data_IF_022913001496
#
_entry.id   IF_022913001496
#
_cell.length_a   1.000
_cell.length_b   1.000
_cell.length_c   1.000
_cell.angle_alpha   90.00
_cell.angle_beta   90.00
_cell.angle_gamma   90.00
#
_symmetry.space_group_name_H-M   'P 1'
#
loop_
_entity.id
_entity.type
_entity.pdbx_description
1 polymer ?
#
# COMPACT_ATOMS: atom_id res chain seq x y z
N UNK A 1 24.17 -14.74 0.74
CA UNK A 1 23.01 -13.81 1.04
C UNK A 1 21.45 -15.00 0.73
N UNK A 2 20.56 -14.34 2.03
CA UNK A 2 19.37 -14.45 1.47
C UNK A 2 18.62 -14.01 -0.17
N UNK A 3 18.32 -14.74 -0.99
CA UNK A 3 17.74 -14.95 -2.41
C UNK A 3 16.44 -13.88 -1.65
N UNK A 4 15.63 -14.73 -1.36
CA UNK A 4 14.36 -14.26 -1.36
C UNK A 4 14.32 -12.89 -0.61
N UNK A 5 15.11 -12.63 0.36
CA UNK A 5 15.28 -11.71 1.01
C UNK A 5 15.65 -10.09 -0.05
N UNK A 6 16.76 -10.03 -0.93
CA UNK A 6 16.52 -9.45 -1.84
C UNK A 6 15.89 -9.25 -2.76
N UNK A 7 15.22 -10.45 -3.33
CA UNK A 7 14.48 -10.18 -4.28
C UNK A 7 13.18 -9.45 -3.70
N UNK A 8 12.73 -9.56 -2.57
CA UNK A 8 11.63 -8.27 -1.54
C UNK A 8 11.95 -7.75 -1.48
N UNK A 9 12.85 -7.45 -1.12
CA UNK A 9 13.66 -5.41 -1.32
C UNK A 9 13.52 -5.40 -2.65
N UNK A 10 14.05 -5.41 -3.55
CA UNK A 10 13.71 -5.04 -4.81
C UNK A 10 12.66 -4.78 -5.54
N UNK A 11 11.59 -6.08 -5.15
CA UNK A 11 10.53 -6.01 -6.01
C UNK A 11 9.53 -4.57 -4.89
N UNK A 12 9.48 -4.53 -3.75
CA UNK A 12 9.81 -3.35 -2.88
C UNK A 12 10.09 -1.68 -3.44
N UNK A 13 11.13 -1.59 -3.53
CA UNK A 13 12.10 -0.63 -4.30
C UNK A 13 11.29 -0.43 -5.56
N UNK A 14 10.95 -1.53 -6.74
CA UNK A 14 10.61 -0.98 -7.54
C UNK A 14 9.12 -0.66 -7.41
N UNK A 15 8.46 -1.33 -7.07
CA UNK A 15 6.95 -0.29 -6.63
C UNK A 15 6.65 0.92 -6.03
N UNK A 16 7.99 0.57 -5.25
CA UNK A 16 8.10 1.88 -4.54
C UNK A 16 8.46 3.29 -5.38
N UNK A 17 8.96 2.74 -6.44
CA UNK A 17 10.38 4.09 -7.83
C UNK A 17 8.63 3.98 -8.62
N UNK A 18 7.59 3.25 -8.97
CA UNK A 18 7.00 3.38 -9.28
C UNK A 18 5.44 4.21 -8.67
N UNK A 19 5.22 3.69 -7.65
CA UNK A 19 4.74 4.79 -6.64
C UNK A 19 4.96 5.99 -6.78
N UNK A 20 6.43 6.91 -6.61
CA UNK A 20 7.08 7.98 -6.33
C UNK A 20 7.01 8.84 -8.22
N UNK A 21 6.97 7.68 -8.84
CA UNK A 21 6.63 8.15 -10.45
C UNK A 21 5.67 8.83 -10.44
N UNK A 22 4.41 7.90 -10.10
CA UNK A 22 3.05 8.43 -10.58
C UNK A 22 2.63 9.64 -9.59
N UNK A 23 3.51 9.73 -8.66
CA UNK A 23 3.12 11.55 -8.10
C UNK A 23 4.06 12.35 -8.72
N UNK A 24 4.55 12.30 -9.70
CA UNK A 24 5.20 13.01 -10.32
C UNK A 24 4.65 12.88 -12.14
N UNK A 25 3.48 12.05 -12.33
CA UNK A 25 2.89 11.84 -13.46
C UNK A 25 3.61 11.59 -14.59
N UNK A 26 4.52 10.60 -14.48
CA UNK A 26 5.93 10.16 -15.31
C UNK A 26 5.57 9.03 -16.14
N UNK A 27 5.23 8.73 -17.31
CA UNK A 27 5.09 7.82 -18.29
C UNK A 27 5.44 6.51 -18.12
N UNK A 28 4.74 5.75 -17.59
CA UNK A 28 5.31 4.23 -17.28
C UNK A 28 5.30 3.81 -15.69
N UNK A 29 5.01 4.88 -15.03
CA UNK A 29 4.79 4.66 -13.81
C UNK A 29 3.90 3.23 -13.11
N UNK A 30 2.56 3.48 -13.66
CA UNK A 30 2.05 2.12 -13.46
C UNK A 30 2.08 0.73 -13.77
N UNK A 31 3.21 0.45 -14.61
CA UNK A 31 4.10 -0.52 -15.15
C UNK A 31 4.89 -0.84 -14.37
N UNK A 32 5.60 -0.15 -13.52
CA UNK A 32 7.00 -0.28 -12.90
C UNK A 32 6.24 -0.70 -11.37
N UNK A 33 5.19 0.00 -11.08
CA UNK A 33 4.58 -0.26 -9.65
C UNK A 33 3.87 -1.61 -9.66
N UNK A 34 2.95 -1.79 -10.83
CA UNK A 34 2.50 -3.56 -10.94
C UNK A 34 3.45 -4.07 -10.97
N UNK A 35 4.65 -4.08 -11.69
CA UNK A 35 6.11 -5.06 -12.12
C UNK A 35 6.20 -5.11 -10.19
N UNK A 36 6.76 -3.80 -9.64
CA UNK A 36 7.37 -4.14 -8.08
C UNK A 36 6.03 -4.63 -7.81
N UNK A 37 5.19 -4.72 -7.17
CA UNK A 37 3.93 -4.69 -6.21
C UNK A 37 3.76 -6.47 -6.64
N UNK A 38 3.38 -6.97 -8.31
CA UNK A 38 3.19 -7.83 -8.64
C UNK A 38 4.36 -8.90 -8.19
N UNK A 39 5.83 -8.87 -8.47
CA UNK A 39 6.95 -9.47 -8.18
C UNK A 39 7.15 -9.73 -6.36
N UNK A 40 6.36 -8.45 -5.64
CA UNK A 40 6.00 -8.56 -4.15
C UNK A 40 5.06 -9.45 -3.45
N UNK A 41 4.08 -9.65 -4.72
CA UNK A 41 2.87 -10.63 -4.52
C UNK A 41 3.43 -11.93 -4.48
N UNK A 42 3.82 -12.04 -5.55
CA UNK A 42 4.39 -13.54 -6.17
C UNK A 42 5.24 -14.15 -5.29
N UNK A 43 6.16 -13.00 -4.42
CA UNK A 43 7.52 -13.70 -3.31
C UNK A 43 6.71 -13.90 -2.07
N UNK A 44 5.50 -12.99 -1.91
CA UNK A 44 4.84 -13.55 -0.55
C UNK A 44 4.30 -14.57 -0.73
N UNK A 45 3.57 -15.22 -1.83
CA UNK A 45 3.28 -15.89 -2.29
C UNK A 45 3.92 -17.35 -2.13
N UNK A 46 5.17 -17.09 -3.06
CA UNK A 46 6.09 -18.47 -3.01
C UNK A 46 7.27 -18.40 -2.11
N UNK A 47 7.30 -17.50 -1.60
CA UNK A 47 8.80 -17.65 -0.21
C UNK A 47 8.07 -17.61 1.22
N UNK A 48 7.27 -16.89 1.16
CA UNK A 48 6.77 -16.42 2.66
C UNK A 48 5.74 -17.81 3.16
N UNK A 49 4.97 -18.10 2.44
CA UNK A 49 4.08 -19.29 2.69
C UNK A 49 4.52 -20.58 3.01
N UNK A 50 5.94 -20.78 2.24
CA UNK A 50 6.70 -21.91 2.31
C UNK A 50 7.97 -21.68 3.54
N UNK A 51 8.06 -20.43 4.29
CA UNK A 51 8.98 -19.91 5.59
C UNK A 51 8.75 -20.22 6.42
N UNK A 52 6.74 -20.01 6.48
CA UNK A 52 6.20 -20.01 7.63
C UNK A 52 6.12 -21.42 7.99
N UNK A 53 6.32 -22.33 6.93
CA UNK A 53 5.68 -23.73 7.00
C UNK A 53 6.92 -24.68 7.47
N UNK A 54 8.17 -24.25 6.76
CA UNK A 54 9.56 -24.74 7.70
C UNK A 54 9.52 -24.00 8.85
N UNK A 55 9.62 -23.01 9.74
CA UNK A 55 9.65 -22.27 10.61
C UNK A 55 8.16 -22.93 11.34
N UNK A 56 7.42 -23.84 11.11
CA UNK A 56 6.95 -24.60 12.40
C UNK A 56 5.59 -24.07 12.59
N UNK A 57 5.20 -22.85 11.72
CA UNK A 57 4.00 -22.12 11.87
C UNK A 57 2.33 -22.89 11.59
N UNK A 58 2.04 -22.86 12.57
CA UNK A 58 0.44 -23.54 12.38
C UNK A 58 -0.13 -23.06 10.64
N UNK A 59 -0.32 -24.13 9.33
CA UNK A 59 -1.36 -23.44 8.76
C UNK A 59 -2.64 -22.88 8.40
N UNK A 60 -3.23 -22.47 9.61
CA UNK A 60 -4.03 -21.45 9.78
C UNK A 60 -3.55 -20.20 10.41
N UNK A 61 -2.44 -20.01 11.19
CA UNK A 61 -1.85 -18.92 11.28
C UNK A 61 -0.98 -18.52 10.07
N UNK A 62 -0.25 -19.17 9.14
CA UNK A 62 0.27 -19.08 8.07
C UNK A 62 -0.86 -18.58 6.81
N UNK A 63 -1.82 -18.89 6.48
CA UNK A 63 -2.51 -18.70 6.08
C UNK A 63 -3.50 -17.04 5.87
N UNK A 64 -3.63 -17.06 7.49
CA UNK A 64 -3.90 -15.09 8.22
C UNK A 64 -2.65 -14.57 7.71
N UNK A 65 -1.65 -14.77 7.29
CA UNK A 65 -0.09 -14.01 7.72
C UNK A 65 -0.47 -13.68 6.49
N UNK A 66 -0.06 -14.54 5.22
CA UNK A 66 -0.49 -14.82 3.99
C UNK A 66 -1.55 -13.64 3.43
N UNK A 67 -2.45 -14.37 3.72
CA UNK A 67 -3.49 -13.26 3.34
C UNK A 67 -3.77 -11.47 3.70
N UNK A 68 -3.17 -11.87 4.97
CA UNK A 68 -3.39 -10.45 5.41
C UNK A 68 -2.06 -8.95 4.79
N UNK A 69 -0.79 -10.00 4.08
CA UNK A 69 0.00 -9.11 3.44
C UNK A 69 -0.25 -9.05 1.90
N UNK A 70 -1.22 -9.90 1.33
CA UNK A 70 -1.73 -9.99 -0.23
C UNK A 70 -2.72 -9.30 0.01
N UNK A 71 -3.85 -8.69 0.82
CA UNK A 71 -4.48 -8.09 0.76
C UNK A 71 -4.35 -6.83 0.90
N UNK A 72 -3.33 -6.56 1.60
CA UNK A 72 -2.57 -5.26 2.21
C UNK A 72 -2.13 -4.52 1.03
N UNK A 73 -1.18 -5.74 0.00
CA UNK A 73 -0.80 -5.44 -1.22
C UNK A 73 -1.52 -4.68 -2.31
N UNK A 74 -2.51 -5.67 -2.25
CA UNK A 74 -3.53 -4.91 -3.27
C UNK A 74 -4.37 -4.63 -2.88
N UNK A 75 -4.63 -4.09 -1.75
CA UNK A 75 -5.55 -2.66 -1.20
C UNK A 75 -4.83 -1.17 -1.32
N UNK A 76 -3.50 -1.51 -1.50
CA UNK A 76 -2.50 0.21 -1.81
C UNK A 76 -2.30 -0.09 -2.87
N UNK A 77 -1.92 -1.12 -3.77
CA UNK A 77 -2.00 -0.89 -5.05
C UNK A 77 -3.30 -0.27 -5.83
N UNK A 78 -4.83 -0.83 -5.35
CA UNK A 78 -5.92 -0.26 -5.66
C UNK A 78 -5.90 1.26 -5.27
N UNK A 79 -5.75 1.60 -4.10
CA UNK A 79 -5.50 3.05 -3.77
C UNK A 79 -4.85 3.76 -4.49
N UNK A 80 -3.88 3.88 -4.78
CA UNK A 80 -2.67 4.54 -5.49
C UNK A 80 -3.16 4.67 -6.90
N UNK A 81 -3.73 3.48 -7.86
CA UNK A 81 -3.92 3.54 -9.28
C UNK A 81 -5.58 4.06 -9.24
N UNK A 82 -6.30 4.77 -7.77
CA UNK A 82 -7.61 4.94 -7.91
C UNK A 82 -8.77 3.99 -8.48
N UNK A 83 -8.17 2.49 -8.74
CA UNK A 83 -9.22 1.83 -8.56
C UNK A 83 -10.54 1.50 -7.82
N UNK A 84 -11.44 1.34 -8.33
CA UNK A 84 -12.73 0.84 -7.83
C UNK A 84 -12.31 -0.20 -6.77
N UNK A 85 -12.83 -0.01 -5.05
CA UNK A 85 -12.87 -1.23 -4.26
C UNK A 85 -11.73 -1.11 -3.45
N UNK A 86 -10.88 -0.10 -3.39
CA UNK A 86 -9.45 0.39 -2.55
C UNK A 86 -10.00 0.28 -1.31
N UNK A 87 -11.13 1.12 -0.85
CA UNK A 87 -11.64 1.47 0.75
C UNK A 87 -11.89 -0.02 0.99
N UNK A 88 -12.68 -1.04 0.41
CA UNK A 88 -13.05 -2.07 1.10
C UNK A 88 -12.02 -3.15 1.06
N UNK A 89 -10.39 -3.18 0.16
CA UNK A 89 -9.46 -4.05 0.47
C UNK A 89 -8.59 -3.38 1.68
N UNK A 90 -8.59 -2.07 1.89
CA UNK A 90 -8.04 -1.61 2.68
C UNK A 90 -8.85 -2.17 3.80
N UNK A 91 -9.85 -1.88 4.38
CA UNK A 91 -10.94 -2.31 5.53
C UNK A 91 -10.52 -3.80 5.84
N UNK A 92 -10.17 -4.48 4.77
CA UNK A 92 -10.53 -6.14 4.62
C UNK A 92 -9.16 -6.22 5.35
N UNK A 93 -8.24 -5.69 4.98
CA UNK A 93 -6.29 -5.85 5.33
C UNK A 93 -5.92 -5.62 6.80
N UNK A 94 -6.85 -4.41 7.20
CA UNK A 94 -7.00 -3.56 8.89
C UNK A 94 -7.81 -4.56 9.93
N UNK A 95 -8.40 -5.40 9.01
CA UNK A 95 -9.72 -6.61 9.75
C UNK A 95 -8.73 -7.70 9.86
N UNK A 96 -7.96 -8.18 8.83
CA UNK A 96 -7.04 -9.36 9.03
C UNK A 96 -5.59 -8.60 9.62
N UNK A 97 -4.82 -7.73 9.79
CA UNK A 97 -3.57 -7.05 10.69
C UNK A 97 -4.10 -7.08 11.98
N UNK A 98 -5.83 -7.23 12.64
CA UNK A 98 -6.05 -7.08 13.60
C UNK A 98 -6.06 -8.73 14.03
N UNK A 99 -7.01 -9.36 13.38
CA UNK A 99 -6.64 -11.23 13.57
C UNK A 99 -5.48 -11.60 13.74
N UNK A 100 -4.74 -11.35 13.29
CA UNK A 100 -3.12 -11.62 12.89
C UNK A 100 -2.50 -11.18 14.16
N UNK A 101 -2.63 -10.28 14.45
CA UNK A 101 -2.27 -9.78 16.17
C UNK A 101 -2.69 -10.38 17.41
N UNK A 102 -3.88 -10.31 17.67
CA UNK A 102 -4.91 -11.21 18.24
C UNK A 102 -4.32 -12.86 18.11
N UNK A 103 -4.09 -13.88 16.82
CA UNK A 103 -3.51 -15.03 16.89
C UNK A 103 -2.27 -15.02 17.35
N UNK A 104 -1.35 -13.96 17.09
CA UNK A 104 0.21 -13.74 17.55
C UNK A 104 -0.01 -14.01 18.78
N UNK A 105 -0.87 -13.09 19.62
CA UNK A 105 -0.65 -12.47 21.30
C UNK A 105 -0.86 -14.43 21.87
N UNK A 106 -2.31 -14.95 21.65
CA UNK A 106 -2.63 -16.18 22.00
C UNK A 106 -2.06 -17.19 21.29
N UNK A 107 -1.18 -17.20 20.44
CA UNK A 107 -0.57 -18.46 20.15
C UNK A 107 0.78 -18.88 20.87
N UNK A 108 0.68 -19.88 21.60
CA UNK A 108 1.13 -20.33 22.57
C UNK A 108 2.55 -21.00 22.53
N UNK A 109 2.92 -21.32 20.82
CA UNK A 109 4.19 -21.22 20.35
C UNK A 109 4.57 -20.30 19.39
N UNK A 110 5.20 -19.21 19.42
CA UNK A 110 5.17 -18.31 18.69
C UNK A 110 6.57 -18.79 17.89
N UNK A 111 6.21 -19.57 16.38
CA UNK A 111 7.12 -19.61 15.55
C UNK A 111 6.40 -18.87 14.32
N UNK A 112 6.58 -17.53 13.68
CA UNK A 112 7.29 -16.67 12.84
C UNK A 112 8.41 -16.89 12.11
N UNK A 113 8.19 -16.92 10.54
CA UNK A 113 9.47 -16.46 10.29
C UNK A 113 10.30 -15.19 10.15
N UNK A 114 11.73 -15.11 10.72
CA UNK A 114 11.88 -13.77 10.63
C UNK A 114 11.74 -13.16 9.19
N UNK A 115 11.60 -13.69 8.16
CA UNK A 115 11.14 -13.32 6.05
C UNK A 115 9.77 -12.32 6.70
N UNK A 116 8.79 -12.97 7.46
CA UNK A 116 7.37 -12.58 7.54
C UNK A 116 7.29 -10.76 8.35
N UNK A 117 8.31 -11.01 9.28
CA UNK A 117 8.46 -9.81 9.91
C UNK A 117 9.00 -8.78 8.98
N UNK A 118 10.03 -9.11 8.71
CA UNK A 118 10.51 -8.16 7.98
C UNK A 118 9.90 -7.81 6.76
N UNK A 119 9.22 -8.51 6.42
CA UNK A 119 8.48 -8.30 5.01
C UNK A 119 7.08 -7.02 5.69
N UNK A 120 6.76 -7.49 6.46
CA UNK A 120 5.32 -7.01 7.13
C UNK A 120 5.90 -5.58 7.36
N UNK A 121 7.23 -5.16 8.33
CA UNK A 121 7.60 -4.36 9.02
C UNK A 121 7.58 -3.35 7.86
N UNK A 122 8.96 -3.55 7.16
CA UNK A 122 9.16 -3.03 5.87
C UNK A 122 7.94 -2.19 5.27
N UNK A 123 6.85 -2.85 4.93
CA UNK A 123 5.66 -2.97 3.83
C UNK A 123 4.59 -1.70 4.68
N UNK A 124 4.36 -1.83 5.85
CA UNK A 124 3.68 -0.90 6.75
C UNK A 124 4.17 0.32 7.20
N UNK A 125 5.44 0.01 7.44
CA UNK A 125 6.85 1.56 7.37
C UNK A 125 5.93 2.38 6.29
N UNK A 126 6.06 1.42 5.17
CA UNK A 126 6.40 2.52 3.78
C UNK A 126 5.08 2.68 3.42
N UNK A 127 3.83 2.24 3.80
CA UNK A 127 2.41 2.48 3.44
C UNK A 127 2.04 3.72 4.81
N UNK A 128 2.87 3.86 5.45
CA UNK A 128 2.68 4.71 6.73
C UNK A 128 3.42 6.48 6.16
N UNK A 129 4.57 5.55 5.86
CA UNK A 129 4.95 7.02 5.19
C UNK A 129 4.40 7.71 3.74
N UNK A 130 3.80 6.79 2.74
CA UNK A 130 3.10 7.35 2.13
C UNK A 130 1.76 7.74 1.91
N UNK A 131 0.94 7.69 3.05
CA UNK A 131 -0.29 8.13 3.54
C UNK A 131 0.29 9.03 4.18
N UNK A 132 1.14 9.72 4.92
CA UNK A 132 1.18 11.35 5.50
C UNK A 132 2.17 11.74 4.07
N UNK A 133 2.90 11.47 3.48
CA UNK A 133 3.18 12.27 2.43
C UNK A 133 2.14 13.06 1.06
N UNK A 134 1.13 12.01 1.00
CA UNK A 134 -0.30 12.22 0.20
C UNK A 134 -0.81 13.23 1.16
N UNK A 135 -1.02 13.44 2.15
CA UNK A 135 -1.93 14.34 3.44
C UNK A 135 -1.31 15.53 3.08
N UNK A 136 -0.49 15.85 2.81
CA UNK A 136 0.73 17.49 2.93
C UNK A 136 0.25 18.31 2.07
N UNK A 137 -0.58 17.76 0.91
CA UNK A 137 -0.56 18.96 -0.30
C UNK A 137 -2.74 19.76 -0.87
N UNK A 138 -3.11 19.59 0.84
CA UNK A 138 -4.02 20.15 0.57
C UNK A 138 -4.79 21.64 1.30
N UNK A 139 -3.58 22.38 1.35
CA UNK A 139 -4.07 23.89 2.22
C UNK A 139 -2.93 25.24 1.09
N UNK A 140 -3.59 24.71 -0.23
CA UNK A 140 -3.60 26.47 -0.94
C UNK A 140 -4.67 26.62 -0.63
N UNK A 141 -5.23 28.18 0.03
CA UNK A 141 -6.13 28.52 -0.28
C UNK A 141 -6.37 28.73 -1.25
N UNK A 142 -7.97 28.75 -2.21
CA UNK A 142 -8.09 28.60 -3.48
C UNK A 142 -8.04 30.39 -3.79
N UNK A 143 -7.84 30.78 -4.31
CA UNK A 143 -7.54 32.43 -4.81
C UNK A 143 -8.96 32.70 -4.83
N UNK A 144 -9.30 33.91 -3.75
CA UNK A 144 -10.99 34.48 -3.64
C UNK A 144 -10.72 35.03 -4.99
N UNK A 145 -12.12 34.33 -5.44
CA UNK A 145 -12.80 35.32 -6.78
C UNK A 145 -12.51 36.79 -6.81
N UNK A 146 -11.64 37.04 -7.51
CA UNK A 146 -11.39 38.26 -8.13
C UNK A 146 -13.18 39.24 -7.92
N UNK A 147 -13.50 39.93 -7.09
CA UNK A 147 -14.45 40.65 -7.37
C UNK A 147 -14.95 40.97 -9.23
N UNK A 148 -16.09 40.57 -9.73
CA UNK A 148 -16.19 40.29 -10.89
C UNK A 148 -17.02 41.78 -10.87
N UNK A 149 -16.11 42.84 -11.56
CA UNK A 149 -16.00 44.22 -11.72
C UNK A 149 -17.77 43.82 -12.70
N UNK A 150 -18.75 44.42 -12.17
CA UNK A 150 -20.13 44.62 -12.48
C UNK A 150 -19.58 45.76 -13.73
N UNK A 151 -19.55 45.53 -15.05
CA UNK A 151 -19.38 46.66 -16.23
C UNK A 151 -20.84 47.08 -15.69
N UNK A 152 -20.89 48.20 -15.44
CA UNK A 152 -21.76 49.01 -15.24
C UNK A 152 -22.84 49.15 -16.30
N UNK A 153 -23.00 48.07 -17.59
CA UNK A 153 -23.74 48.73 -18.41
C UNK A 153 -25.26 48.64 -18.22
N UNK A 154 -25.54 50.17 -18.15
CA UNK A 154 -26.88 50.43 -17.67
C UNK A 154 -27.42 50.91 -19.04
N UNK A 155 -28.45 50.71 -19.77
CA UNK A 155 -29.26 51.53 -21.30
C UNK A 155 -29.67 52.23 -20.96
N UNK A 156 -28.87 53.76 -21.45
CA UNK A 156 -29.67 54.78 -22.12
C UNK A 156 -30.75 54.58 -22.67
N UNK A 157 -31.58 55.48 -21.99
CA UNK A 157 -33.24 54.92 -22.27
C UNK A 157 -33.50 56.75 -22.80
N UNK A 158 -33.09 56.41 -24.46
CA UNK A 158 -33.76 57.56 -25.46
C UNK A 158 -35.22 57.65 -25.37
#
# INVERSE_FOLDING_TARGET
>A
MNVPRLLNGAALLLGLLGVYFKMHWWYGANALMLAGFGALLASVLGFTARANAEAGTSDALNYVMVATLTVGILGVVFRVMHWPGDALLVVASDVLLLALAVLLIFSRNRVVSHQFVTVLAVFFSLVIALLTFTSGHHTAPKPRPEPVALEENWPEFD
#
